data_IF_291903415249
#
_entry.id   IF_291903415249
#
_cell.length_a   1.000
_cell.length_b   1.000
_cell.length_c   1.000
_cell.angle_alpha   90.00
_cell.angle_beta   90.00
_cell.angle_gamma   90.00
#
_symmetry.space_group_name_H-M   'P 1'
#
loop_
_entity.id
_entity.type
_entity.pdbx_description
1 polymer ?
#
# COMPACT_ATOMS: atom_id res chain seq x y z
N UNK A 1 -5.81 2.26 -9.27
CA UNK A 1 -5.00 1.62 -9.77
C UNK A 1 -5.43 2.50 -10.63
N UNK A 2 -5.96 2.63 -11.93
CA UNK A 2 -5.69 3.21 -13.19
C UNK A 2 -5.33 4.62 -13.31
N UNK A 3 -5.06 5.61 -12.35
CA UNK A 3 -4.91 6.47 -12.55
C UNK A 3 -3.91 6.37 -11.35
N UNK A 4 -3.32 5.79 -10.41
CA UNK A 4 -2.80 5.82 -8.92
C UNK A 4 -1.19 5.02 -9.59
N UNK A 5 -1.14 3.89 -10.26
CA UNK A 5 -0.01 2.89 -10.51
C UNK A 5 0.53 4.14 -11.97
N UNK A 6 0.02 4.30 -12.83
CA UNK A 6 1.00 5.35 -13.72
C UNK A 6 1.46 6.44 -12.63
N UNK A 7 0.79 7.13 -12.08
CA UNK A 7 1.09 8.36 -11.41
C UNK A 7 2.68 7.90 -10.75
N UNK A 8 2.62 7.00 -10.52
CA UNK A 8 3.00 6.64 -9.04
C UNK A 8 4.68 6.34 -9.95
N UNK A 9 5.07 5.48 -11.05
CA UNK A 9 5.90 5.17 -12.24
C UNK A 9 6.33 6.85 -12.48
N UNK A 10 5.65 7.77 -13.14
CA UNK A 10 6.12 8.87 -13.47
C UNK A 10 6.64 9.71 -12.29
N UNK A 11 5.73 9.86 -11.10
CA UNK A 11 6.60 10.71 -10.23
C UNK A 11 7.53 9.73 -9.26
N UNK A 12 7.77 8.69 -9.41
CA UNK A 12 9.26 7.96 -9.24
C UNK A 12 10.14 8.33 -9.96
N UNK A 13 9.92 8.24 -11.45
CA UNK A 13 11.09 8.71 -12.31
C UNK A 13 11.54 10.00 -12.19
N UNK A 14 10.58 10.69 -12.25
CA UNK A 14 10.63 12.16 -11.68
C UNK A 14 11.96 12.67 -10.44
N UNK A 15 11.20 12.14 -9.87
CA UNK A 15 12.15 11.80 -8.31
C UNK A 15 13.70 11.77 -8.21
N UNK A 16 13.87 10.61 -9.24
CA UNK A 16 15.05 10.20 -9.98
C UNK A 16 15.70 11.12 -10.52
N UNK A 17 15.15 11.28 -11.63
CA UNK A 17 15.84 12.51 -12.76
C UNK A 17 16.25 13.94 -12.21
N UNK A 18 15.13 14.17 -11.17
CA UNK A 18 15.54 15.71 -10.50
C UNK A 18 16.96 15.54 -9.91
N UNK A 19 17.36 14.48 -9.06
CA UNK A 19 18.52 13.84 -8.59
C UNK A 19 19.79 13.42 -9.12
N UNK A 20 19.30 14.04 -11.12
CA UNK A 20 20.09 13.48 -11.89
C UNK A 20 20.29 12.61 -12.73
N UNK A 21 19.75 11.50 -12.01
CA UNK A 21 19.42 10.06 -12.59
C UNK A 21 18.53 10.12 -13.71
N UNK A 22 18.77 10.25 -14.96
CA UNK A 22 17.86 10.02 -16.06
C UNK A 22 18.33 9.05 -16.86
N UNK A 23 17.37 8.64 -17.94
CA UNK A 23 17.57 7.50 -18.45
C UNK A 23 17.95 6.06 -18.18
N UNK A 24 18.92 5.49 -18.69
CA UNK A 24 19.29 4.39 -17.83
C UNK A 24 20.12 4.68 -16.96
N UNK A 25 20.89 5.61 -16.28
CA UNK A 25 21.23 5.75 -14.48
C UNK A 25 19.93 5.71 -13.89
N UNK A 26 18.46 6.20 -14.78
CA UNK A 26 17.49 5.64 -13.21
C UNK A 26 17.23 4.47 -13.41
N UNK A 27 16.57 4.30 -11.88
CA UNK A 27 16.36 3.18 -11.27
C UNK A 27 15.27 2.18 -11.83
N UNK A 28 14.26 3.13 -12.09
CA UNK A 28 12.97 3.08 -12.41
C UNK A 28 12.66 2.20 -13.80
N UNK A 29 13.85 2.66 -14.79
CA UNK A 29 13.88 2.71 -15.86
C UNK A 29 14.81 1.38 -16.19
N UNK A 30 15.63 1.04 -15.68
CA UNK A 30 16.48 -0.08 -15.46
C UNK A 30 15.35 -1.58 -14.69
N UNK A 31 14.31 -1.04 -13.80
CA UNK A 31 14.02 -2.24 -13.26
C UNK A 31 12.88 -2.70 -14.28
N UNK A 32 12.11 -1.99 -14.62
CA UNK A 32 11.15 -1.98 -15.98
C UNK A 32 11.63 -2.33 -17.05
N UNK A 33 12.53 -2.30 -17.76
CA UNK A 33 13.42 -3.46 -18.80
C UNK A 33 13.76 -4.28 -18.01
N UNK A 34 14.22 -4.72 -16.82
CA UNK A 34 14.18 -6.29 -16.94
C UNK A 34 12.93 -6.92 -16.43
N UNK A 35 12.23 -5.89 -15.98
CA UNK A 35 10.70 -6.83 -15.85
C UNK A 35 10.39 -7.10 -17.16
N UNK A 36 10.48 -6.35 -18.49
CA UNK A 36 9.90 -6.78 -19.68
C UNK A 36 10.69 -7.62 -20.50
N UNK A 37 11.84 -8.07 -20.07
CA UNK A 37 12.58 -8.76 -20.76
C UNK A 37 12.27 -10.21 -19.95
N UNK A 38 12.29 -10.21 -18.65
CA UNK A 38 11.58 -10.77 -17.87
C UNK A 38 10.53 -11.51 -18.28
N UNK A 39 9.62 -11.05 -18.73
CA UNK A 39 8.31 -11.17 -18.97
C UNK A 39 8.37 -11.90 -20.55
N UNK A 40 9.27 -11.07 -21.33
CA UNK A 40 9.31 -11.97 -22.67
C UNK A 40 10.07 -13.27 -22.98
N UNK A 41 11.14 -13.13 -22.14
CA UNK A 41 11.93 -14.49 -22.05
C UNK A 41 11.12 -15.73 -21.28
N UNK A 42 10.27 -15.39 -19.90
CA UNK A 42 8.98 -16.52 -19.53
C UNK A 42 8.15 -16.93 -20.97
N UNK A 43 7.52 -16.09 -21.99
CA UNK A 43 6.44 -15.85 -23.28
C UNK A 43 7.52 -16.70 -24.12
N UNK A 44 8.71 -16.42 -24.74
CA UNK A 44 9.47 -17.49 -25.46
C UNK A 44 9.34 -18.40 -25.21
N UNK A 45 9.39 -19.34 -23.47
CA UNK A 45 9.82 -20.78 -23.20
C UNK A 45 8.15 -20.95 -23.11
N UNK A 46 7.37 -20.41 -22.46
CA UNK A 46 5.72 -21.06 -22.09
C UNK A 46 5.17 -20.00 -22.13
N UNK A 47 4.39 -19.71 -23.08
CA UNK A 47 3.21 -18.48 -23.22
C UNK A 47 2.02 -18.65 -22.17
N UNK A 48 2.03 -19.65 -21.76
CA UNK A 48 0.89 -19.77 -20.53
C UNK A 48 1.80 -19.41 -19.31
N UNK A 49 2.67 -19.89 -19.18
CA UNK A 49 3.41 -19.20 -18.06
C UNK A 49 3.81 -17.64 -17.61
N UNK A 50 3.96 -17.22 -18.81
CA UNK A 50 4.06 -15.68 -18.67
C UNK A 50 2.53 -15.02 -18.74
N UNK A 51 1.55 -15.53 -18.95
CA UNK A 51 0.34 -14.96 -18.81
C UNK A 51 -0.25 -15.04 -17.81
N UNK A 52 0.47 -16.44 -16.73
CA UNK A 52 -0.43 -16.61 -15.24
C UNK A 52 0.81 -15.59 -14.64
N UNK A 53 1.86 -15.69 -14.85
CA UNK A 53 2.53 -14.40 -14.12
C UNK A 53 2.25 -12.84 -14.31
N UNK A 54 2.04 -12.77 -15.39
CA UNK A 54 1.37 -11.53 -15.41
C UNK A 54 0.06 -11.12 -14.60
N UNK A 55 -0.38 -12.28 -15.02
CA UNK A 55 -2.14 -12.33 -14.14
C UNK A 55 -1.75 -11.94 -12.23
N UNK A 56 -1.30 -12.85 -12.26
CA UNK A 56 -0.37 -12.93 -10.17
C UNK A 56 -0.04 -11.44 -9.99
N UNK A 57 1.00 -11.44 -11.33
CA UNK A 57 1.86 -9.32 -10.37
C UNK A 57 0.52 -8.64 -10.49
N UNK A 58 -0.56 -8.38 -11.60
CA UNK A 58 -2.00 -7.28 -11.66
C UNK A 58 -2.66 -8.02 -10.08
N UNK A 59 -2.47 -9.10 -10.32
CA UNK A 59 -3.63 -9.31 -8.63
C UNK A 59 -2.50 -8.50 -7.23
N UNK A 60 -1.06 -8.97 -7.16
CA UNK A 60 -0.18 -8.58 -6.36
C UNK A 60 -0.44 -6.81 -6.14
N UNK A 61 -0.22 -6.46 -7.43
CA UNK A 61 -0.60 -5.20 -7.65
C UNK A 61 -2.09 -4.39 -7.02
N UNK A 62 -2.59 -5.11 -7.11
CA UNK A 62 -4.12 -4.88 -6.78
C UNK A 62 -3.98 -4.60 -4.93
N UNK A 63 -3.77 -6.12 -4.58
CA UNK A 63 -3.86 -6.08 -3.21
C UNK A 63 -2.74 -4.77 -2.33
N UNK A 64 -1.65 -4.56 -2.99
CA UNK A 64 -0.82 -3.40 -2.68
C UNK A 64 -1.60 -2.36 -2.61
N UNK A 65 -2.02 -2.09 -3.77
CA UNK A 65 -2.86 -0.59 -3.79
C UNK A 65 -4.23 -0.68 -2.90
N UNK A 66 -4.87 -2.06 -3.09
CA UNK A 66 -6.32 -1.83 -2.38
C UNK A 66 -5.84 -1.69 -1.16
N UNK A 67 -4.76 -2.79 0.11
CA UNK A 67 -4.81 -2.54 1.48
C UNK A 67 -4.15 -0.98 1.75
N UNK A 68 -3.50 -0.55 0.65
CA UNK A 68 -3.18 0.33 0.96
C UNK A 68 -3.99 1.87 1.01
N UNK A 69 -5.09 1.65 -0.01
CA UNK A 69 -6.65 2.56 0.10
C UNK A 69 -6.92 2.58 1.29
N UNK A 70 -6.97 1.10 2.03
CA UNK A 70 -7.85 0.94 3.52
C UNK A 70 -7.25 1.52 4.02
N UNK A 71 -5.94 1.47 4.21
CA UNK A 71 -4.74 1.79 5.52
C UNK A 71 -5.05 3.61 5.38
N UNK A 72 -5.32 3.59 4.60
CA UNK A 72 -4.80 5.25 4.57
C UNK A 72 -6.26 6.06 4.40
N UNK A 73 -7.41 5.43 4.29
CA UNK A 73 -9.30 6.04 3.86
C UNK A 73 -9.12 7.11 4.69
N UNK A 74 -9.58 8.29 4.10
CA UNK A 74 -10.16 9.21 4.85
C UNK A 74 -9.56 10.08 5.44
N UNK A 75 -8.01 9.64 6.09
CA UNK A 75 -7.07 10.18 6.71
C UNK A 75 -6.23 11.17 5.55
N UNK A 76 -6.04 12.27 6.12
CA UNK A 76 -5.45 13.22 5.11
C UNK A 76 -4.20 13.72 6.13
N UNK A 77 -2.97 13.86 5.70
CA UNK A 77 -1.73 14.64 5.95
C UNK A 77 -1.35 16.27 5.34
N UNK A 78 -1.63 17.54 6.05
CA UNK A 78 -1.58 18.43 5.47
C UNK A 78 -0.29 18.61 4.93
N UNK A 79 -0.07 19.78 3.67
CA UNK A 79 1.17 19.85 3.13
C UNK A 79 2.50 20.63 4.38
N UNK A 80 3.76 20.16 4.24
CA UNK A 80 4.65 20.15 5.21
C UNK A 80 4.74 19.67 6.70
N UNK A 81 3.26 19.33 6.91
CA UNK A 81 3.16 18.01 8.32
C UNK A 81 3.94 16.88 8.47
N UNK A 82 4.33 16.77 9.40
CA UNK A 82 5.03 15.33 9.77
C UNK A 82 4.22 13.97 9.66
N UNK A 83 5.06 12.84 9.07
CA UNK A 83 4.02 12.01 9.42
C UNK A 83 4.07 11.14 10.75
N UNK A 84 2.40 10.68 11.07
CA UNK A 84 2.57 10.94 12.32
C UNK A 84 1.42 9.67 11.94
N UNK A 85 1.26 8.50 13.73
CA UNK A 85 -0.03 7.95 13.84
C UNK A 85 -1.03 8.24 13.30
N UNK A 86 -1.57 9.53 13.18
CA UNK A 86 -3.15 10.05 12.57
C UNK A 86 -3.28 10.08 11.06
N UNK A 87 -2.24 9.76 10.56
CA UNK A 87 -2.17 9.35 8.98
C UNK A 87 -2.70 7.79 8.46
N UNK A 88 -2.49 6.76 9.09
CA UNK A 88 -2.83 5.61 8.87
C UNK A 88 -3.71 4.78 9.56
N UNK A 89 -4.26 4.13 9.08
CA UNK A 89 -5.43 3.23 10.78
C UNK A 89 -4.35 1.84 10.77
N UNK A 90 -4.49 1.60 12.57
CA UNK A 90 -4.12 0.11 12.91
C UNK A 90 -4.95 -0.51 13.18
N UNK A 91 -4.82 -1.80 13.52
CA UNK A 91 -5.21 -3.25 13.79
C UNK A 91 -4.76 -4.11 14.65
N UNK A 92 -4.73 -4.19 15.89
CA UNK A 92 -3.89 -5.34 16.97
C UNK A 92 -5.12 -7.00 16.47
N UNK A 93 -5.84 -6.96 15.77
CA UNK A 93 -6.35 -8.24 15.60
C UNK A 93 -5.55 -9.66 15.21
N UNK A 94 -5.17 -10.01 16.22
CA UNK A 94 -4.36 -11.60 16.28
C UNK A 94 -4.37 -12.68 15.19
N UNK A 95 -5.46 -12.38 14.43
CA UNK A 95 -5.34 -13.24 13.28
C UNK A 95 -4.83 -12.35 11.63
N UNK A 96 -4.80 -11.14 11.76
CA UNK A 96 -4.47 -9.72 11.25
C UNK A 96 -3.13 -9.86 11.26
N UNK A 97 -2.48 -9.47 11.90
CA UNK A 97 -0.99 -9.45 13.02
C UNK A 97 -0.17 -10.81 12.58
N UNK A 98 -1.20 -12.01 12.37
CA UNK A 98 0.00 -12.99 12.49
C UNK A 98 0.00 -13.67 10.83
N UNK A 99 -1.26 -13.50 10.56
CA UNK A 99 -1.01 -13.79 8.76
C UNK A 99 -0.79 -12.91 7.61
N UNK A 100 -0.71 -10.99 8.40
CA UNK A 100 0.12 -10.28 7.85
C UNK A 100 1.39 -9.90 8.12
N UNK A 101 1.72 -10.54 9.32
CA UNK A 101 3.02 -10.32 9.43
C UNK A 101 3.33 -8.58 9.95
N UNK A 102 2.54 -8.57 10.99
CA UNK A 102 2.13 -7.17 11.80
C UNK A 102 1.68 -6.24 10.89
N UNK A 103 1.62 -6.15 9.68
CA UNK A 103 1.24 -5.14 8.61
C UNK A 103 -0.03 -4.35 8.47
N UNK A 104 -0.69 -4.86 9.95
CA UNK A 104 -2.01 -4.36 10.56
C UNK A 104 -1.44 -3.13 11.74
N UNK A 105 -0.09 -2.97 11.98
CA UNK A 105 0.33 -2.09 12.68
C UNK A 105 1.22 -1.10 11.71
N UNK A 106 0.10 -0.22 10.98
CA UNK A 106 0.45 0.02 9.94
C UNK A 106 1.53 1.75 10.47
N UNK A 107 0.76 2.40 11.16
CA UNK A 107 1.23 3.75 11.92
C UNK A 107 3.16 3.24 12.12
N UNK A 108 3.19 1.99 12.51
CA UNK A 108 4.30 1.40 13.53
C UNK A 108 5.82 1.39 12.08
N UNK A 109 4.74 0.69 11.24
CA UNK A 109 5.97 0.58 10.06
C UNK A 109 5.86 1.89 9.35
N UNK A 110 4.99 2.94 9.23
CA UNK A 110 5.40 4.01 9.03
C UNK A 110 6.60 5.24 9.61
N UNK A 111 6.19 4.85 11.02
CA UNK A 111 7.28 5.30 11.80
C UNK A 111 8.36 5.12 12.42
N UNK A 112 8.76 3.70 12.29
CA UNK A 112 9.62 2.49 12.75
C UNK A 112 9.91 1.81 11.31
N UNK A 113 9.81 2.38 10.01
CA UNK A 113 9.90 1.48 9.22
C UNK A 113 11.63 0.43 8.99
N UNK A 114 12.49 0.51 9.48
CA UNK A 114 13.54 0.01 10.14
C UNK A 114 13.51 -1.61 10.96
N UNK A 115 12.44 -1.51 11.50
CA UNK A 115 12.25 -2.63 13.27
C UNK A 115 11.41 -3.93 12.30
N UNK A 116 12.13 -4.84 12.67
CA UNK A 116 11.33 -5.93 12.06
C UNK A 116 10.14 -6.23 12.53
N UNK A 117 9.20 -6.75 11.35
CA UNK A 117 7.79 -7.22 11.67
C UNK A 117 7.52 -7.71 13.36
N UNK A 118 8.46 -8.24 13.97
CA UNK A 118 8.14 -9.59 15.40
C UNK A 118 8.19 -8.27 16.43
N UNK A 119 8.48 -7.01 16.02
CA UNK A 119 9.25 -5.67 17.29
C UNK A 119 8.19 -4.75 16.56
N UNK A 120 7.44 -4.68 15.88
CA UNK A 120 6.41 -3.54 16.16
C UNK A 120 5.39 -3.34 17.37
N UNK A 121 5.23 -2.22 17.62
CA UNK A 121 4.34 -1.94 18.56
C UNK A 121 2.88 -1.59 18.24
N UNK A 122 1.58 -1.33 18.63
CA UNK A 122 0.65 -0.59 18.23
C UNK A 122 1.39 0.74 18.82
N UNK A 123 0.16 1.73 18.41
CA UNK A 123 0.61 3.09 19.41
C UNK A 123 -0.88 3.32 19.75
N UNK A 124 -0.91 4.06 21.03
CA UNK A 124 -2.18 4.26 22.04
C UNK A 124 -2.93 5.80 21.26
N UNK A 125 -3.76 5.41 21.26
CA UNK A 125 -5.08 7.04 20.12
C UNK A 125 -4.69 6.76 18.95
N UNK A 126 -4.04 5.79 17.82
CA UNK A 126 -4.05 5.85 16.85
C UNK A 126 -5.19 5.80 16.46
N UNK A 127 -5.82 5.73 14.83
CA UNK A 127 -6.70 5.48 14.55
C UNK A 127 -7.33 4.02 14.19
N UNK A 128 -7.96 3.41 14.83
CA UNK A 128 -7.90 1.98 15.04
C UNK A 128 -9.37 1.65 13.65
N UNK A 129 -9.15 0.63 13.28
CA UNK A 129 -9.90 -0.43 12.13
C UNK A 129 -11.42 -0.96 12.38
N UNK A 130 -11.99 -1.30 12.04
CA UNK A 130 -13.61 -1.73 12.99
C UNK A 130 -12.89 -3.43 13.40
N UNK A 131 -13.03 -4.19 12.29
CA UNK A 131 -12.83 -5.54 12.28
C UNK A 131 -11.38 -6.33 12.30
N UNK A 132 -10.70 -5.56 11.66
CA UNK A 132 -9.02 -5.75 11.44
C UNK A 132 -9.26 -5.76 9.84
N UNK A 133 -8.07 -6.30 9.47
CA UNK A 133 -8.20 -6.69 7.73
C UNK A 133 -9.19 -7.14 7.13
N UNK A 134 -9.00 -8.26 7.71
CA UNK A 134 -10.35 -9.54 7.02
C UNK A 134 -11.96 -8.95 6.98
N UNK A 135 -11.75 -8.69 8.39
CA UNK A 135 -13.23 -7.33 8.46
C UNK A 135 -13.44 -6.46 7.53
N UNK A 136 -12.80 -5.80 7.08
CA UNK A 136 -12.28 -4.04 6.23
C UNK A 136 -12.36 -5.10 5.31
N UNK A 137 -11.87 -5.97 4.36
CA UNK A 137 -11.45 -6.06 3.52
C UNK A 137 -12.79 -6.54 2.38
N UNK A 138 -13.73 -7.22 2.83
CA UNK A 138 -14.80 -7.04 2.18
C UNK A 138 -15.72 -5.63 1.92
N UNK A 139 -16.10 -5.10 2.72
CA UNK A 139 -16.62 -3.79 2.65
C UNK A 139 -16.48 -3.13 1.96
N UNK A 140 -14.95 -2.48 1.98
CA UNK A 140 -13.93 -2.03 1.00
C UNK A 140 -14.07 -2.17 -0.10
N UNK A 141 -14.45 -3.02 -0.80
CA UNK A 141 -15.08 -3.32 -2.48
C UNK A 141 -16.08 -3.02 -2.67
N UNK A 142 -17.17 -2.88 -1.61
CA UNK A 142 -18.69 -2.15 -1.85
C UNK A 142 -18.72 -0.90 -1.90
N UNK A 143 -18.26 -0.02 -2.30
CA UNK A 143 -18.18 1.69 -1.86
C UNK A 143 -19.42 2.30 -1.16
N UNK A 144 -20.25 1.96 -0.98
CA UNK A 144 -21.77 2.55 -0.50
C UNK A 144 -21.41 1.67 0.96
N UNK A 145 -21.10 0.45 1.77
CA UNK A 145 -21.17 0.10 2.62
C UNK A 145 -19.72 0.85 3.48
N UNK A 146 -18.46 1.09 3.00
CA UNK A 146 -17.41 1.27 3.20
C UNK A 146 -17.45 2.19 3.24
N UNK A 147 -17.71 3.32 2.57
CA UNK A 147 -18.43 5.06 3.07
C UNK A 147 -19.27 4.96 4.23
N UNK A 148 -19.92 4.17 4.11
CA UNK A 148 -21.14 4.34 5.55
C UNK A 148 -20.27 3.96 6.68
N UNK A 149 -19.65 3.01 6.90
CA UNK A 149 -18.80 2.57 8.20
C UNK A 149 -17.88 3.41 8.59
N UNK A 150 -16.76 3.59 7.45
CA UNK A 150 -16.11 4.76 8.21
C UNK A 150 -15.89 5.98 7.83
N UNK A 151 -17.42 6.76 7.71
CA UNK A 151 -17.73 7.64 7.91
C UNK A 151 -17.75 7.99 9.62
N UNK A 152 -18.28 6.53 10.23
CA UNK A 152 -18.48 6.83 11.42
C UNK A 152 -17.19 6.84 12.43
N UNK A 153 -16.22 5.83 12.03
CA UNK A 153 -15.05 5.66 12.35
C UNK A 153 -14.03 7.50 12.55
N UNK A 154 -14.12 7.84 11.12
CA UNK A 154 -13.51 9.72 10.81
C UNK A 154 -14.39 10.67 11.84
N UNK A 155 -15.55 10.30 12.21
CA UNK A 155 -16.68 11.32 13.22
C UNK A 155 -16.05 11.40 14.59
N UNK A 156 -15.52 9.91 14.60
CA UNK A 156 -15.11 9.74 16.15
C UNK A 156 -13.80 9.91 16.57
N UNK A 157 -12.84 10.42 15.27
CA UNK A 157 -11.57 10.80 15.54
C UNK A 157 -11.29 12.33 16.27
N UNK A 158 -10.46 12.72 17.15
CA UNK A 158 -10.23 14.18 17.53
C UNK A 158 -10.01 14.87 15.83
N UNK A 159 -10.67 16.39 16.49
CA UNK A 159 -10.72 17.66 15.32
C UNK A 159 -9.42 17.66 15.55
N UNK A 160 -8.57 17.55 14.28
CA UNK A 160 -7.38 18.73 14.07
C UNK A 160 -7.80 20.19 14.01
#
# INVERSE_FOLDING_TARGET
MARTVPKQFRDAYAIHAKRGARGWRNRVVRVAAFEVVLVAALAALAPAAALVFVGQAAVAVFLLEYINYVQHYGLRRGEGERQSKMHSWQSERRWSCWTLFNLSLHPAHHLKASEGWWDLQPYDGAPDMFSGYYGTFWPALFSPLWKRWMAQKLAALPSN
#
